data_IF_705965753839
#
_entry.id   IF_705965753839
#
_cell.length_a   1.000
_cell.length_b   1.000
_cell.length_c   1.000
_cell.angle_alpha   90.00
_cell.angle_beta   90.00
_cell.angle_gamma   90.00
#
_symmetry.space_group_name_H-M   'P 1'
#
loop_
_entity.id
_entity.type
_entity.pdbx_description
1 polymer ?
#
# COMPACT_ATOMS: atom_id res chain seq x y z
N UNK A 1 -2.56 3.84 5.92
CA UNK A 1 -0.93 3.94 5.98
C UNK A 1 -0.55 4.36 6.89
N UNK A 2 -0.67 5.89 6.85
CA UNK A 2 0.21 6.95 7.70
C UNK A 2 0.32 7.05 8.78
N UNK A 3 -0.74 5.98 9.60
CA UNK A 3 -1.18 5.90 11.35
C UNK A 3 -0.05 4.85 11.32
N UNK A 4 -0.43 3.74 10.81
CA UNK A 4 0.92 2.76 11.17
C UNK A 4 2.10 2.58 10.61
N UNK A 5 2.11 3.29 9.69
CA UNK A 5 3.29 4.12 9.58
C UNK A 5 3.92 4.73 10.57
N UNK A 6 3.51 6.00 11.39
CA UNK A 6 4.11 6.61 12.84
C UNK A 6 3.88 6.41 13.83
N UNK A 7 2.94 5.41 13.88
CA UNK A 7 2.49 5.14 15.71
C UNK A 7 2.80 3.38 15.55
N UNK A 8 4.18 3.20 15.89
CA UNK A 8 4.41 1.87 16.44
C UNK A 8 3.66 1.15 17.03
N UNK A 9 2.90 1.52 18.15
CA UNK A 9 1.67 0.91 18.88
C UNK A 9 0.75 0.42 17.62
N UNK A 10 0.19 0.43 16.05
CA UNK A 10 0.02 -0.63 15.48
C UNK A 10 0.96 -1.44 15.24
N UNK A 11 0.07 -2.66 15.82
CA UNK A 11 0.89 -4.00 15.23
C UNK A 11 1.15 -4.30 14.33
N UNK A 12 0.01 -4.38 13.38
CA UNK A 12 -0.41 -4.67 11.67
C UNK A 12 -1.10 -3.75 11.46
N UNK A 13 -0.96 -3.93 9.59
CA UNK A 13 -2.12 -2.99 9.28
C UNK A 13 -2.40 -3.79 7.21
N UNK A 14 -4.25 -3.08 7.36
CA UNK A 14 -4.16 -3.72 6.28
C UNK A 14 -4.26 -2.71 5.40
N UNK A 15 -4.04 -2.36 4.10
CA UNK A 15 -4.14 -1.14 3.47
C UNK A 15 -4.94 -1.73 1.66
N UNK A 16 -6.30 -1.47 1.80
CA UNK A 16 -7.18 -1.79 0.59
C UNK A 16 -6.96 -0.21 -0.25
N UNK A 17 -6.79 -0.93 -1.32
CA UNK A 17 -7.03 0.33 -2.44
C UNK A 17 -6.11 1.79 -2.38
N UNK A 18 -4.99 1.49 -1.86
CA UNK A 18 -4.70 2.39 -1.29
C UNK A 18 -3.08 2.90 -1.10
N UNK A 19 -2.38 2.08 -2.04
CA UNK A 19 -1.00 1.57 -2.76
C UNK A 19 -0.87 2.29 -4.01
N UNK A 20 -0.83 3.44 -3.98
CA UNK A 20 -0.29 3.56 -5.74
C UNK A 20 0.97 4.58 -5.48
N UNK A 21 1.88 5.21 -6.59
CA UNK A 21 2.69 5.74 -6.56
C UNK A 21 2.03 7.04 -7.04
N UNK A 22 2.50 8.25 -5.89
CA UNK A 22 1.66 9.70 -6.06
C UNK A 22 2.21 10.40 -7.79
N UNK A 23 2.93 10.06 -8.38
CA UNK A 23 2.56 10.85 -9.52
C UNK A 23 1.50 10.37 -10.59
N UNK A 24 1.37 8.86 -10.87
CA UNK A 24 0.25 8.63 -11.85
C UNK A 24 -1.12 8.58 -11.01
N UNK A 25 -1.21 8.41 -9.55
CA UNK A 25 -3.03 8.17 -9.42
C UNK A 25 -3.09 9.70 -8.99
N UNK A 26 -2.08 10.86 -8.33
CA UNK A 26 -2.64 12.13 -7.64
C UNK A 26 -2.23 13.32 -8.85
N UNK A 27 -1.15 12.93 -9.45
CA UNK A 27 -1.02 14.09 -10.41
C UNK A 27 -1.03 13.99 -11.64
N UNK A 28 -0.80 12.44 -12.07
CA UNK A 28 -1.95 12.29 -13.60
C UNK A 28 -3.10 11.99 -13.41
N UNK A 29 -4.02 11.07 -13.06
CA UNK A 29 -4.82 10.84 -13.06
C UNK A 29 -5.82 12.00 -12.46
N UNK A 30 -5.33 13.15 -11.29
CA UNK A 30 -5.93 14.23 -11.04
C UNK A 30 -7.70 14.07 -10.40
N UNK A 31 -7.44 12.55 -9.98
CA UNK A 31 -9.14 12.19 -9.43
C UNK A 31 -9.54 11.88 -8.42
N UNK A 32 -8.23 11.65 -7.17
CA UNK A 32 -8.06 11.54 -5.90
C UNK A 32 -9.07 12.54 -5.19
N UNK A 33 -9.06 12.23 -3.77
CA UNK A 33 -9.86 13.15 -3.07
C UNK A 33 -8.33 14.20 -2.67
N UNK A 34 -8.74 15.63 -2.17
CA UNK A 34 -7.87 16.81 -2.28
C UNK A 34 -6.76 16.23 -1.29
N UNK A 35 -7.02 15.81 0.31
CA UNK A 35 -6.50 15.32 1.21
C UNK A 35 -5.34 14.31 0.98
N UNK A 36 -5.13 13.74 -0.19
CA UNK A 36 -4.46 12.98 -0.58
C UNK A 36 -3.02 14.09 -0.96
N UNK A 37 -3.53 15.00 -1.67
CA UNK A 37 -2.04 16.15 -1.81
C UNK A 37 -1.23 17.21 -0.36
N UNK A 38 -0.32 16.43 -0.41
CA UNK A 38 0.60 17.01 1.24
C UNK A 38 1.29 17.96 -0.04
N UNK A 39 1.17 19.18 0.24
CA UNK A 39 2.48 20.22 -0.63
C UNK A 39 3.88 19.20 -0.55
N UNK A 40 4.41 18.93 -1.62
CA UNK A 40 6.06 18.89 -1.73
C UNK A 40 6.05 17.76 -1.19
N UNK A 41 5.36 16.77 -0.53
CA UNK A 41 5.48 15.66 -0.46
C UNK A 41 6.01 14.43 -1.17
N UNK A 42 5.37 14.42 -2.50
CA UNK A 42 5.84 13.75 -3.25
C UNK A 42 7.41 13.86 -4.13
N UNK A 43 7.84 15.34 -3.54
CA UNK A 43 9.60 15.66 -4.22
C UNK A 43 10.10 14.49 -3.53
N UNK A 44 10.13 14.24 -2.70
CA UNK A 44 10.91 13.27 -1.40
C UNK A 44 10.51 12.06 -1.25
N UNK A 45 9.29 11.72 -1.32
CA UNK A 45 8.73 10.28 -0.90
C UNK A 45 7.51 9.94 -1.62
N UNK A 46 7.69 8.75 -1.73
CA UNK A 46 6.35 8.00 -2.61
C UNK A 46 5.37 7.15 -1.36
N UNK A 47 4.41 6.36 -2.01
CA UNK A 47 3.41 5.75 -0.75
C UNK A 47 4.41 4.64 -0.43
N UNK A 48 5.37 4.29 -1.19
CA UNK A 48 5.86 2.90 -0.91
C UNK A 48 7.33 3.56 -0.15
N UNK A 49 8.02 4.67 0.43
CA UNK A 49 8.81 4.99 1.08
C UNK A 49 7.89 4.69 2.71
N UNK A 50 6.77 5.73 2.25
CA UNK A 50 6.15 5.46 3.61
C UNK A 50 5.56 4.99 4.32
N UNK A 51 5.14 3.53 3.60
CA UNK A 51 4.63 2.23 3.56
C UNK A 51 6.02 1.30 4.58
N UNK A 52 7.00 1.50 3.89
CA UNK A 52 8.05 0.93 4.73
C UNK A 52 8.37 1.47 6.07
N UNK A 53 7.89 2.23 6.47
CA UNK A 53 8.35 2.73 7.97
C UNK A 53 7.60 1.56 8.67
N UNK A 54 6.56 0.66 8.10
CA UNK A 54 5.84 0.00 8.79
C UNK A 54 6.58 -1.71 9.38
N UNK A 55 7.71 -1.41 8.27
CA UNK A 55 8.67 -2.97 8.57
C UNK A 55 9.27 -2.29 10.03
N UNK A 56 9.11 -3.71 10.81
CA UNK A 56 9.00 -5.14 10.31
C UNK A 56 7.38 -5.87 10.37
N UNK A 57 6.83 -4.76 11.21
CA UNK A 57 5.62 -4.95 11.56
C UNK A 57 4.62 -5.99 10.33
N UNK A 58 3.82 -7.02 10.15
CA UNK A 58 2.91 -7.22 9.24
C UNK A 58 1.83 -6.57 8.78
N UNK A 59 2.09 -6.88 7.33
CA UNK A 59 1.66 -5.70 6.12
C UNK A 59 0.90 -6.84 4.93
N UNK A 60 -0.55 -6.01 5.09
CA UNK A 60 -1.44 -6.33 4.05
C UNK A 60 -1.49 -5.26 3.12
N UNK A 61 -1.22 -5.76 2.08
CA UNK A 61 -1.76 -4.90 0.79
C UNK A 61 -2.43 -5.44 -0.20
N UNK A 62 -4.21 -5.26 -0.19
CA UNK A 62 -4.95 -5.33 -1.35
C UNK A 62 -4.90 -4.39 -2.60
N UNK A 63 -5.15 -4.90 -3.78
CA UNK A 63 -4.93 -4.18 -4.97
C UNK A 63 -6.07 -4.66 -5.53
N UNK A 64 -6.75 -3.86 -6.49
CA UNK A 64 -7.54 -4.36 -7.50
C UNK A 64 -6.67 -3.95 -8.75
N UNK A 65 -7.24 -5.08 -9.71
CA UNK A 65 -6.75 -4.65 -11.34
C UNK A 65 -7.32 -4.02 -11.99
N UNK A 66 -8.36 -3.77 -11.87
CA UNK A 66 -9.30 -2.86 -12.59
C UNK A 66 -9.21 -1.23 -11.64
N UNK A 67 -9.11 -1.21 -10.36
CA UNK A 67 -9.16 0.23 -9.78
C UNK A 67 -8.49 1.18 -10.34
N UNK A 68 -9.05 1.86 -11.21
CA UNK A 68 -8.65 3.30 -12.17
C UNK A 68 -7.97 3.94 -11.14
N UNK A 69 -8.13 4.23 -9.59
CA UNK A 69 -7.52 5.39 -9.11
C UNK A 69 -6.09 4.92 -8.68
N UNK A 70 -5.60 3.84 -9.23
CA UNK A 70 -4.15 3.15 -9.12
C UNK A 70 -3.39 4.08 -10.46
N UNK A 71 -4.02 5.15 -11.21
CA UNK A 71 -3.69 6.17 -12.32
C UNK A 71 -3.74 5.35 -14.01
N UNK A 72 -3.14 5.43 -14.31
CA UNK A 72 -3.04 5.18 -15.82
C UNK A 72 -2.45 4.47 -16.16
N UNK A 73 -1.26 3.79 -15.39
CA UNK A 73 -0.56 2.53 -15.47
C UNK A 73 -1.23 1.53 -14.78
N UNK A 74 -2.67 1.99 -13.81
CA UNK A 74 -3.34 0.61 -13.11
C UNK A 74 -2.33 0.12 -12.28
N UNK A 75 -2.63 -1.45 -12.11
CA UNK A 75 -1.75 -2.35 -11.18
C UNK A 75 -0.31 -2.13 -11.10
N UNK A 76 0.10 -1.90 -12.28
CA UNK A 76 1.86 -2.05 -12.23
C UNK A 76 2.49 -0.84 -11.29
N UNK A 77 1.37 0.71 -11.19
CA UNK A 77 1.82 1.13 -9.99
C UNK A 77 1.56 1.33 -8.52
N UNK A 78 0.78 0.39 -8.53
CA UNK A 78 0.50 -0.52 -7.19
C UNK A 78 1.88 -1.35 -6.95
N UNK A 79 2.36 -2.14 -8.07
CA UNK A 79 3.65 -3.60 -7.56
C UNK A 79 4.80 -2.48 -7.65
N UNK A 80 5.33 -1.38 -8.51
CA UNK A 80 5.88 -0.61 -7.84
C UNK A 80 6.34 -0.39 -6.79
N UNK A 81 5.10 0.44 -6.37
CA UNK A 81 5.48 0.51 -4.83
C UNK A 81 5.68 -0.45 -3.98
N UNK A 82 4.78 -2.05 -3.91
CA UNK A 82 5.57 -2.86 -2.78
C UNK A 82 6.84 -3.25 -3.07
N UNK A 83 7.03 -3.17 -4.65
CA UNK A 83 8.60 -3.71 -4.43
C UNK A 83 9.51 -2.74 -3.59
N UNK A 84 9.23 -1.27 -3.23
CA UNK A 84 10.03 -0.65 -2.58
C UNK A 84 9.98 -1.10 -0.62
N UNK A 85 8.66 -1.60 -1.07
CA UNK A 85 8.01 -1.88 0.63
C UNK A 85 8.78 -3.27 1.01
N UNK A 86 8.91 -3.99 0.11
CA UNK A 86 9.59 -5.44 0.17
C UNK A 86 11.18 -5.15 0.07
N UNK A 87 12.11 -4.23 -0.03
CA UNK A 87 12.75 -4.21 0.14
C UNK A 87 13.36 -3.59 1.74
N UNK A 88 12.58 -3.10 1.83
CA UNK A 88 13.06 -2.61 3.58
C UNK A 88 12.83 -3.27 3.84
N UNK A 89 11.96 -4.26 4.63
CA UNK A 89 11.41 -5.77 4.93
C UNK A 89 12.39 -6.54 5.07
N UNK A 90 13.13 -6.85 3.59
CA UNK A 90 14.46 -7.36 3.46
C UNK A 90 15.64 -6.83 4.52
N UNK A 91 15.53 -5.32 4.45
CA UNK A 91 16.65 -4.68 5.19
C UNK A 91 16.67 -4.52 6.41
N UNK A 92 15.28 -4.84 6.99
CA UNK A 92 15.02 -4.79 8.72
C UNK A 92 15.10 -6.53 8.97
N UNK A 93 15.33 -7.79 8.15
CA UNK A 93 15.21 -9.06 8.66
C UNK A 93 13.99 -9.94 8.86
N UNK A 94 13.12 -8.79 8.11
CA UNK A 94 11.58 -9.41 8.66
C UNK A 94 11.68 -10.61 8.31
N UNK A 95 10.35 -11.34 9.45
CA UNK A 95 10.59 -12.50 9.07
C UNK A 95 9.35 -13.20 8.42
N UNK A 96 8.55 -11.88 8.00
CA UNK A 96 7.57 -12.03 6.51
C UNK A 96 7.74 -11.23 5.88
N UNK A 97 7.55 -11.09 4.49
CA UNK A 97 7.46 -10.00 3.56
C UNK A 97 5.99 -9.19 3.86
N UNK A 98 5.69 -8.21 3.36
CA UNK A 98 4.26 -7.63 3.21
C UNK A 98 3.75 -8.88 2.17
N UNK A 99 2.11 -8.85 2.26
CA UNK A 99 1.45 -10.29 1.86
C UNK A 99 0.90 -8.80 0.61
N UNK A 100 1.08 -9.31 -1.14
CA UNK A 100 0.48 -8.45 -1.73
C UNK A 100 -0.94 -9.19 -2.30
N UNK A 101 -1.99 -8.54 -1.87
CA UNK A 101 -2.75 -9.41 -2.67
C UNK A 101 -3.35 -8.61 -3.86
N UNK A 102 -3.75 -9.16 -5.15
CA UNK A 102 -4.02 -9.02 -6.52
C UNK A 102 -5.56 -9.41 -6.49
N UNK A 103 -6.23 -8.67 -6.35
CA UNK A 103 -7.66 -9.08 -6.54
C UNK A 103 -8.49 -8.65 -8.08
N UNK A 104 -9.62 -8.88 -8.57
CA UNK A 104 -9.67 -8.29 -9.98
C UNK A 104 -10.95 -7.75 -9.40
N UNK A 105 -11.33 -6.67 -10.12
CA UNK A 105 -12.80 -5.89 -10.14
C UNK A 105 -12.03 -4.22 -9.96
N UNK A 106 -12.64 -3.30 -9.77
CA UNK A 106 -12.64 -2.29 -9.19
C UNK A 106 -11.71 -1.74 -8.27
N UNK A 107 -12.41 -0.33 -7.83
CA UNK A 107 -12.01 0.36 -6.64
C UNK A 107 -13.17 -0.75 -5.15
N UNK A 108 -12.32 -1.14 -4.50
CA UNK A 108 -13.28 -2.31 -4.23
C UNK A 108 -12.70 -2.93 -3.14
N UNK A 109 -13.35 -3.01 -1.19
CA UNK A 109 -13.05 -4.11 -0.58
C UNK A 109 -13.32 -5.26 -0.70
N UNK A 110 -12.30 -6.29 -0.87
CA UNK A 110 -12.52 -7.72 -0.99
C UNK A 110 -12.57 -8.52 0.82
N UNK A 111 -14.14 -8.43 1.43
CA UNK A 111 -13.82 -8.65 2.78
C UNK A 111 -13.96 -10.29 3.06
N UNK A 112 -14.36 -10.63 1.91
CA UNK A 112 -13.93 -12.44 1.97
C UNK A 112 -12.75 -12.79 2.09
N UNK A 113 -11.43 -12.07 1.85
CA UNK A 113 -10.22 -12.77 1.96
C UNK A 113 -9.80 -12.09 3.27
N UNK A 114 -10.52 -12.00 4.31
CA UNK A 114 -10.27 -11.43 5.43
C UNK A 114 -9.45 -12.69 6.25
N UNK A 115 -10.03 -14.05 6.22
CA UNK A 115 -9.05 -15.15 6.63
C UNK A 115 -7.97 -15.15 6.35
N UNK A 116 -7.43 -15.02 5.29
CA UNK A 116 -6.50 -15.13 4.80
C UNK A 116 -5.36 -14.26 5.10
N UNK A 117 -5.96 -13.10 5.54
CA UNK A 117 -4.97 -11.50 6.00
C UNK A 117 -5.13 -11.83 7.63
N UNK A 118 -5.91 -12.62 7.78
CA UNK A 118 -5.45 -12.77 9.43
C UNK A 118 -4.94 -13.68 10.00
N UNK A 119 -4.32 -14.86 9.13
CA UNK A 119 -3.59 -16.21 8.94
C UNK A 119 -2.19 -15.35 9.03
N UNK A 120 -2.24 -14.71 7.79
CA UNK A 120 -1.01 -14.05 7.26
C UNK A 120 -0.15 -13.39 8.57
N UNK A 121 -1.03 -12.46 9.66
CA UNK A 121 -0.68 -11.35 10.39
C UNK A 121 -0.64 -12.72 11.85
N UNK A 122 -1.32 -13.79 11.78
CA UNK A 122 -1.05 -14.88 12.85
C UNK A 122 -2.05 -14.71 14.55
N UNK A 123 -3.31 -14.72 13.73
CA UNK A 123 -4.41 -14.37 14.34
C UNK A 123 -5.47 -15.03 14.12
#
# INVERSE_FOLDING_TARGET
MYLAALDERVQYAVISGYMYGFRDALLTLNRNCSCNYIPHLWEHLDMGDIASLIAPRPLVIQSCRQDRLNGPRGIVNAVEQVAVIEKAYRLCHAEKLPLHDICEGGHQWHGERLDKYLEYIGK
#
